data_IF_352109751653
#
_entry.id   IF_352109751653
#
_cell.length_a   1.000
_cell.length_b   1.000
_cell.length_c   1.000
_cell.angle_alpha   90.00
_cell.angle_beta   90.00
_cell.angle_gamma   90.00
#
_symmetry.space_group_name_H-M   'P 1'
#
loop_
_entity.id
_entity.type
_entity.pdbx_description
1 polymer ?
#
# COMPACT_ATOMS: atom_id res chain seq x y z
N UNK A 1 6.94 -16.97 19.14
CA UNK A 1 6.46 -15.64 18.24
C UNK A 1 7.28 -14.31 18.43
N UNK A 2 8.67 -14.61 18.78
CA UNK A 2 9.41 -13.40 18.98
C UNK A 2 10.57 -12.75 17.83
N UNK A 3 10.17 -14.02 16.31
CA UNK A 3 10.92 -13.78 15.59
C UNK A 3 10.90 -12.47 14.50
N UNK A 4 9.01 -12.28 14.86
CA UNK A 4 8.53 -10.41 13.80
C UNK A 4 9.30 -9.30 14.43
N UNK A 5 9.75 -9.59 16.06
CA UNK A 5 10.14 -8.25 16.40
C UNK A 5 11.68 -8.42 16.91
N UNK A 6 12.71 -7.80 15.67
CA UNK A 6 13.62 -7.26 16.34
C UNK A 6 13.64 -6.30 16.91
N UNK A 7 14.76 -6.44 18.56
CA UNK A 7 14.92 -5.83 19.72
C UNK A 7 15.62 -4.91 18.76
N UNK A 8 14.83 -3.99 17.89
CA UNK A 8 15.54 -2.66 17.48
C UNK A 8 15.77 -1.80 18.70
N UNK A 9 17.16 -1.56 19.59
CA UNK A 9 17.45 -0.94 20.44
C UNK A 9 17.81 0.69 19.52
N UNK A 10 18.14 0.60 18.42
CA UNK A 10 18.81 1.50 17.56
C UNK A 10 17.36 2.37 17.48
N UNK A 11 17.91 3.93 17.92
CA UNK A 11 16.48 4.89 17.76
C UNK A 11 16.52 5.29 16.85
N UNK A 12 17.30 5.39 15.75
CA UNK A 12 17.57 5.64 14.27
C UNK A 12 16.83 4.99 13.70
N UNK A 13 17.15 3.50 13.32
CA UNK A 13 16.40 2.50 12.85
C UNK A 13 14.89 2.46 13.21
N UNK A 14 14.74 3.20 14.66
CA UNK A 14 12.92 2.81 14.72
C UNK A 14 12.42 4.21 14.09
N UNK A 15 13.32 5.30 14.47
CA UNK A 15 12.72 6.48 13.90
C UNK A 15 12.28 6.36 12.49
N UNK A 16 13.58 5.83 11.52
CA UNK A 16 13.37 5.83 10.27
C UNK A 16 11.71 5.33 10.26
N UNK A 17 12.21 4.03 10.32
CA UNK A 17 10.62 3.01 10.15
C UNK A 17 9.23 3.46 10.84
N UNK A 18 9.12 4.31 11.50
CA UNK A 18 7.81 5.00 12.05
C UNK A 18 7.52 6.21 11.03
N UNK A 19 8.75 6.95 10.48
CA UNK A 19 8.39 7.91 9.14
C UNK A 19 8.04 7.47 8.36
N UNK A 20 8.47 6.20 7.76
CA UNK A 20 8.09 5.69 6.53
C UNK A 20 7.04 4.84 6.33
N UNK A 21 6.47 4.17 8.05
CA UNK A 21 5.37 3.58 8.25
C UNK A 21 3.91 4.75 8.20
N UNK A 22 4.59 6.08 8.73
CA UNK A 22 3.15 7.23 8.46
C UNK A 22 3.65 7.85 7.07
N UNK A 23 3.72 7.67 6.00
CA UNK A 23 4.41 8.24 4.64
C UNK A 23 4.44 9.89 5.42
N UNK A 24 5.77 10.12 5.52
CA UNK A 24 6.70 11.21 5.97
C UNK A 24 5.61 12.10 6.75
N UNK A 25 4.96 11.30 7.78
CA UNK A 25 3.95 12.30 8.21
C UNK A 25 2.35 12.57 8.12
N UNK A 26 2.33 12.44 6.36
CA UNK A 26 0.79 12.61 5.89
C UNK A 26 -0.13 11.41 6.64
N UNK A 27 0.18 10.59 7.57
CA UNK A 27 -0.61 9.71 8.43
C UNK A 27 -1.23 10.63 9.53
N UNK A 28 -0.51 11.58 10.09
CA UNK A 28 -1.33 12.42 10.52
C UNK A 28 -2.49 13.60 10.42
N UNK A 29 -2.86 13.30 9.16
CA UNK A 29 -3.61 14.23 8.31
C UNK A 29 -5.06 13.99 8.90
N UNK A 30 -5.71 14.94 9.84
CA UNK A 30 -6.74 15.01 10.45
C UNK A 30 -7.81 14.54 9.64
N UNK A 31 -8.20 14.08 8.84
CA UNK A 31 -9.11 13.92 7.84
C UNK A 31 -8.47 12.86 6.34
N UNK A 32 -9.04 11.99 6.47
CA UNK A 32 -9.13 10.55 5.68
C UNK A 32 -7.26 10.42 5.32
N UNK A 33 -6.54 10.13 6.68
CA UNK A 33 -5.02 9.85 6.63
C UNK A 33 -4.60 8.73 5.40
N UNK A 34 -5.63 7.56 5.37
CA UNK A 34 -5.46 6.74 4.36
C UNK A 34 -5.49 6.98 3.04
N UNK A 35 -6.42 7.87 3.00
CA UNK A 35 -6.56 8.57 1.52
C UNK A 35 -5.64 9.16 1.00
N UNK A 36 -5.10 10.24 1.97
CA UNK A 36 -4.04 11.14 1.56
C UNK A 36 -2.55 10.25 1.68
N UNK A 37 -2.53 8.96 2.41
CA UNK A 37 -1.17 7.94 2.22
C UNK A 37 -1.38 7.66 0.70
N UNK A 38 -2.86 6.81 0.67
CA UNK A 38 -2.73 6.42 -0.81
C UNK A 38 -1.95 6.88 -1.96
N UNK A 39 -2.56 8.50 -1.85
CA UNK A 39 -1.68 9.39 -2.93
C UNK A 39 0.05 9.16 -3.21
N UNK A 40 0.74 9.47 -2.09
CA UNK A 40 2.38 8.15 -2.14
C UNK A 40 2.28 6.78 -3.12
N UNK A 41 1.36 6.32 -3.40
CA UNK A 41 0.94 4.87 -3.64
C UNK A 41 0.99 5.36 -5.51
N UNK A 42 0.06 6.47 -5.81
CA UNK A 42 0.32 6.83 -7.05
C UNK A 42 1.42 7.53 -7.43
N UNK A 43 2.24 8.12 -6.86
CA UNK A 43 3.62 8.76 -6.96
C UNK A 43 4.36 8.27 -7.11
N UNK A 44 4.57 6.73 -6.82
CA UNK A 44 4.99 5.16 -7.12
C UNK A 44 4.84 4.97 -8.88
N UNK A 45 3.79 4.74 -8.74
CA UNK A 45 3.37 4.24 -9.88
C UNK A 45 3.61 5.31 -10.95
N UNK A 46 3.83 6.65 -10.80
CA UNK A 46 3.52 7.53 -11.73
C UNK A 46 5.81 7.59 -11.89
N UNK A 47 6.29 7.28 -10.93
CA UNK A 47 7.88 7.05 -10.86
C UNK A 47 8.15 5.95 -11.91
N UNK A 48 7.09 4.48 -11.37
CA UNK A 48 7.52 3.58 -12.32
C UNK A 48 7.35 3.46 -13.75
N UNK A 49 6.37 4.38 -14.24
CA UNK A 49 6.38 5.26 -15.71
C UNK A 49 7.23 5.97 -16.22
N UNK A 50 8.13 6.85 -15.43
CA UNK A 50 8.84 7.89 -15.79
C UNK A 50 10.10 6.96 -15.73
N UNK A 51 10.17 5.78 -15.10
CA UNK A 51 11.58 4.74 -15.38
C UNK A 51 11.35 4.00 -16.41
N UNK A 52 10.23 4.17 -17.36
CA UNK A 52 9.81 3.00 -18.11
C UNK A 52 9.97 1.44 -17.42
N UNK A 53 9.36 1.39 -16.55
CA UNK A 53 9.63 -0.09 -16.11
C UNK A 53 9.01 -0.83 -16.14
N UNK A 54 9.73 -2.29 -16.80
CA UNK A 54 8.86 -3.35 -17.44
C UNK A 54 8.16 -4.29 -16.06
N UNK A 55 7.26 -5.03 -16.84
CA UNK A 55 6.09 -5.33 -15.23
C UNK A 55 6.90 -6.83 -14.84
N UNK A 56 8.02 -6.99 -14.67
CA UNK A 56 8.85 -7.58 -14.06
C UNK A 56 9.43 -7.13 -13.03
N UNK A 57 9.52 -5.96 -13.60
CA UNK A 57 10.60 -4.71 -12.49
C UNK A 57 9.53 -4.02 -11.73
N UNK A 58 8.07 -3.93 -12.35
CA UNK A 58 6.64 -3.12 -10.71
C UNK A 58 6.47 -4.39 -10.33
N UNK A 59 6.83 -5.58 -10.17
CA UNK A 59 6.31 -6.80 -9.50
C UNK A 59 7.49 -7.15 -8.64
N UNK A 60 8.63 -6.97 -8.99
CA UNK A 60 10.15 -6.95 -7.78
C UNK A 60 9.82 -5.88 -7.08
N UNK A 61 9.52 -4.59 -7.36
CA UNK A 61 9.15 -3.37 -6.84
C UNK A 61 8.16 -3.11 -5.91
N UNK A 62 7.14 -3.42 -6.16
CA UNK A 62 5.98 -3.32 -5.45
C UNK A 62 6.13 -5.12 -4.14
N UNK A 63 6.73 -6.14 -4.47
CA UNK A 63 7.16 -7.24 -3.72
C UNK A 63 8.20 -6.44 -2.56
N UNK A 64 9.40 -5.78 -2.87
CA UNK A 64 10.05 -5.42 -2.09
C UNK A 64 9.87 -4.42 -1.18
N UNK A 65 8.73 -3.48 -1.43
CA UNK A 65 7.66 -2.57 -0.44
C UNK A 65 6.73 -3.22 0.50
N UNK A 66 6.04 -4.31 0.01
CA UNK A 66 5.28 -4.84 0.92
C UNK A 66 6.28 -5.80 2.09
N UNK A 67 7.69 -6.50 1.98
CA UNK A 67 8.02 -7.11 2.81
C UNK A 67 8.58 -6.04 3.72
N UNK A 68 9.59 -4.87 2.90
CA UNK A 68 9.82 -3.34 3.65
C UNK A 68 8.87 -2.66 4.61
N UNK A 69 7.12 -3.17 4.21
CA UNK A 69 6.27 -2.61 4.68
C UNK A 69 5.88 -2.92 6.30
N UNK A 70 6.03 -4.70 6.19
CA UNK A 70 6.05 -5.42 7.63
C UNK A 70 6.68 -4.75 8.41
N UNK A 71 7.75 -5.17 8.77
CA UNK A 71 8.77 -4.27 9.56
C UNK A 71 8.46 -2.71 9.78
N UNK A 72 8.21 -2.05 9.34
CA UNK A 72 8.07 -0.69 9.22
C UNK A 72 6.45 -0.18 10.26
N UNK A 73 5.78 -1.11 9.59
CA UNK A 73 3.92 -0.96 10.32
C UNK A 73 4.20 -1.38 11.81
N UNK A 74 4.83 -3.09 11.85
CA UNK A 74 5.46 -3.60 13.15
C UNK A 74 6.25 -2.64 14.03
N UNK A 75 6.57 -1.52 13.75
CA UNK A 75 7.55 -0.93 14.72
C UNK A 75 6.90 0.40 15.01
N UNK A 76 6.00 0.91 14.19
CA UNK A 76 4.89 2.09 13.59
C UNK A 76 3.97 1.89 15.40
N UNK A 77 3.35 0.62 15.02
CA UNK A 77 2.27 -0.15 15.68
C UNK A 77 2.98 0.30 17.21
N UNK A 78 3.79 -0.25 17.66
CA UNK A 78 4.12 0.04 18.92
C UNK A 78 4.77 1.24 19.38
N UNK A 79 5.07 2.15 18.51
CA UNK A 79 5.53 3.36 18.75
C UNK A 79 5.02 4.50 19.09
N UNK A 80 4.00 4.07 17.93
CA UNK A 80 2.55 4.96 18.46
C UNK A 80 1.52 4.47 19.28
N UNK A 81 1.76 4.24 20.82
CA UNK A 81 1.21 3.40 21.81
C UNK A 81 0.71 2.13 21.38
N UNK A 82 0.91 1.06 20.42
CA UNK A 82 0.53 -0.15 20.37
C UNK A 82 -0.56 -0.61 20.24
N UNK A 83 -1.99 0.42 19.51
CA UNK A 83 -3.12 -0.02 19.00
C UNK A 83 -2.53 -0.41 17.91
N UNK A 84 -3.38 -1.74 17.82
CA UNK A 84 -3.69 -2.48 16.12
C UNK A 84 -4.37 -1.56 15.09
N UNK A 85 -3.43 -1.44 13.99
CA UNK A 85 -4.10 -0.85 13.00
C UNK A 85 -4.26 0.69 13.12
N UNK A 86 -3.44 1.83 13.91
CA UNK A 86 -3.57 2.49 13.98
C UNK A 86 -3.92 3.42 13.09
N UNK A 87 -4.55 4.06 12.84
CA UNK A 87 -4.82 4.98 11.68
C UNK A 87 -3.72 5.89 11.16
N UNK A 88 -2.99 6.37 11.46
CA UNK A 88 -1.70 6.91 11.14
C UNK A 88 -0.51 6.13 10.48
N UNK A 89 -0.56 4.92 10.76
CA UNK A 89 -0.02 4.30 9.87
C UNK A 89 -0.40 4.13 7.98
N UNK A 90 -0.02 4.29 7.56
CA UNK A 90 -0.26 3.91 6.01
C UNK A 90 1.10 3.96 4.96
N UNK A 91 1.27 3.14 5.48
CA UNK A 91 2.54 2.17 4.91
C UNK A 91 1.87 1.20 3.69
N UNK A 92 1.04 0.42 4.21
CA UNK A 92 -0.25 -0.55 3.89
C UNK A 92 -0.55 -0.44 2.83
N UNK A 93 -1.15 1.46 2.78
CA UNK A 93 -1.58 2.09 1.57
C UNK A 93 -0.66 2.10 0.52
N UNK A 94 0.14 3.08 0.88
CA UNK A 94 1.21 3.19 -0.44
C UNK A 94 2.35 2.08 -0.85
N UNK A 95 2.60 1.77 0.14
CA UNK A 95 3.25 0.34 -0.61
C UNK A 95 2.30 -0.62 -1.44
N UNK A 96 1.26 -0.76 -0.81
CA UNK A 96 -0.06 -1.88 -2.34
C UNK A 96 -0.48 -1.40 -3.08
N UNK A 97 -0.74 0.04 -2.93
CA UNK A 97 -1.58 0.53 -3.89
C UNK A 97 -0.67 0.08 -5.59
N UNK A 98 0.57 0.70 -5.88
CA UNK A 98 1.27 0.08 -7.22
C UNK A 98 0.34 -0.81 -7.48
N UNK A 99 0.31 -2.14 -6.53
CA UNK A 99 0.06 -3.43 -7.15
C UNK A 99 -1.04 -3.27 -8.11
N UNK A 100 -2.20 -2.72 -7.47
CA UNK A 100 -3.67 -2.62 -8.77
C UNK A 100 -3.10 -1.74 -10.37
N UNK A 101 -2.40 -1.20 -10.14
CA UNK A 101 -2.20 -1.20 -11.96
C UNK A 101 -0.56 -1.30 -12.15
N UNK A 102 -0.30 -2.90 -11.67
CA UNK A 102 0.81 -3.59 -12.67
C UNK A 102 0.81 -3.78 -13.89
N UNK A 103 1.20 -3.46 -14.54
CA UNK A 103 0.77 -3.54 -15.95
C UNK A 103 -0.27 -2.72 -17.44
N UNK A 104 -0.46 -2.08 -16.39
CA UNK A 104 -1.49 -0.87 -16.86
C UNK A 104 -0.78 0.21 -17.35
N UNK A 105 0.21 0.33 -17.03
CA UNK A 105 1.26 1.77 -17.33
C UNK A 105 0.74 2.21 -18.85
N UNK A 106 0.86 1.41 -20.23
CA UNK A 106 0.60 1.71 -21.56
C UNK A 106 -1.13 2.67 -21.57
N UNK A 107 -2.00 1.74 -20.67
CA UNK A 107 -3.16 2.42 -20.52
C UNK A 107 -3.53 3.69 -20.22
N UNK A 108 -3.08 3.85 -19.25
CA UNK A 108 -3.10 5.57 -18.32
C UNK A 108 -2.17 6.26 -18.64
N UNK A 109 -0.86 6.05 -19.52
CA UNK A 109 -0.29 7.03 -20.20
C UNK A 109 -0.87 8.19 -21.35
N UNK A 110 -1.83 7.09 -21.98
CA UNK A 110 -2.68 7.37 -22.94
C UNK A 110 -3.60 8.38 -22.20
N UNK A 111 -4.69 7.55 -21.35
CA UNK A 111 -5.69 8.01 -20.74
C UNK A 111 -5.51 8.25 -19.03
N UNK A 112 -4.68 9.83 -18.82
CA UNK A 112 -4.61 9.82 -17.58
C UNK A 112 -5.70 10.03 -16.53
N UNK A 113 -7.15 9.94 -16.78
CA UNK A 113 -8.03 10.01 -15.99
C UNK A 113 -8.22 8.60 -15.37
N UNK A 114 -7.61 7.52 -15.82
CA UNK A 114 -7.92 6.33 -15.74
C UNK A 114 -6.88 6.28 -14.30
N UNK A 115 -5.99 6.66 -13.88
CA UNK A 115 -5.38 7.01 -12.68
C UNK A 115 -6.19 7.25 -11.65
N UNK A 116 -7.28 8.20 -11.85
CA UNK A 116 -8.40 8.23 -10.58
C UNK A 116 -8.75 6.93 -10.35
N UNK A 117 -9.64 6.55 -11.68
CA UNK A 117 -10.41 5.68 -11.53
C UNK A 117 -9.90 3.91 -10.88
N UNK A 118 -8.64 3.98 -11.04
CA UNK A 118 -8.02 2.50 -10.55
C UNK A 118 -7.70 3.44 -8.86
N UNK A 119 -7.39 4.37 -8.64
CA UNK A 119 -7.29 5.04 -7.25
C UNK A 119 -8.84 4.67 -6.20
N UNK A 120 -10.24 4.96 -7.29
CA UNK A 120 -11.21 4.89 -6.44
C UNK A 120 -11.63 3.33 -6.55
N UNK A 121 -11.55 2.75 -7.52
CA UNK A 121 -11.33 1.26 -7.15
C UNK A 121 -10.75 0.75 -5.84
N UNK A 122 -9.32 1.03 -5.85
CA UNK A 122 -8.80 0.29 -4.48
C UNK A 122 -9.32 1.17 -3.32
N UNK A 123 -9.74 2.19 -3.11
CA UNK A 123 -10.12 3.01 -1.81
C UNK A 123 -11.84 2.22 -2.10
N UNK A 124 -12.41 2.30 -2.45
CA UNK A 124 -13.85 1.22 -2.13
C UNK A 124 -13.69 -0.21 -1.78
N UNK A 125 -13.08 -0.97 -2.58
CA UNK A 125 -12.21 -2.50 -1.98
C UNK A 125 -11.75 -2.71 -0.65
N UNK A 126 -10.85 -1.57 -0.47
CA UNK A 126 -10.39 -1.01 1.14
C UNK A 126 -11.27 -0.65 2.35
N UNK A 127 -12.46 0.30 2.01
CA UNK A 127 -13.36 0.44 2.59
C UNK A 127 -14.13 -0.42 3.07
N UNK A 128 -14.55 -1.23 2.21
CA UNK A 128 -15.16 -2.72 2.13
C UNK A 128 -14.90 -3.86 2.17
N UNK A 129 -13.58 -4.02 2.42
CA UNK A 129 -12.90 -5.07 2.67
C UNK A 129 -12.97 -6.20 2.46
N UNK A 130 -13.53 -6.63 1.04
CA UNK A 130 -14.36 -8.47 0.66
C UNK A 130 -13.61 -9.03 1.56
N UNK A 131 -13.97 -10.21 1.08
CA UNK A 131 -13.54 -11.71 2.19
C UNK A 131 -12.31 -11.93 0.95
N UNK A 132 -11.41 -12.38 1.38
CA UNK A 132 -11.02 -12.92 2.89
C UNK A 132 -10.14 -11.87 3.80
N UNK A 133 -9.71 -10.78 2.66
CA UNK A 133 -9.18 -8.91 3.40
C UNK A 133 -9.77 -8.72 4.91
N UNK A 134 -11.20 -8.44 5.18
CA UNK A 134 -11.40 -8.43 6.84
C UNK A 134 -10.36 -9.40 7.35
N UNK A 135 -10.67 -10.77 6.95
CA UNK A 135 -10.04 -11.66 7.83
C UNK A 135 -8.41 -11.87 8.45
N UNK A 136 -7.78 -11.37 7.20
CA UNK A 136 -6.02 -10.67 7.27
C UNK A 136 -5.98 -10.12 8.36
N UNK A 137 -6.87 -9.20 8.94
CA UNK A 137 -6.94 -7.94 10.02
C UNK A 137 -6.62 -9.06 10.92
N UNK A 138 -6.77 -10.24 11.39
CA UNK A 138 -6.08 -10.65 12.41
C UNK A 138 -5.05 -11.62 12.64
N UNK A 139 -4.65 -11.35 11.60
CA UNK A 139 -3.07 -11.47 11.53
C UNK A 139 -2.25 -10.59 12.44
N UNK A 140 -1.13 -10.98 13.14
CA UNK A 140 -0.11 -10.26 14.21
C UNK A 140 0.79 -8.95 13.48
N UNK A 141 0.25 -7.96 14.23
CA UNK A 141 1.02 -6.76 13.87
C UNK A 141 1.51 -6.00 12.37
N UNK A 142 2.20 -5.51 12.02
CA UNK A 142 2.39 -5.41 10.72
C UNK A 142 2.12 -6.01 9.62
N UNK A 143 2.12 -7.50 9.94
CA UNK A 143 1.63 -9.00 8.68
C UNK A 143 -0.03 -8.47 8.56
N UNK A 144 -0.55 -7.53 9.55
CA UNK A 144 -2.74 -7.94 9.41
C UNK A 144 -2.59 -6.43 8.79
N UNK A 145 -1.69 -5.72 8.79
CA UNK A 145 -2.16 -4.37 8.41
C UNK A 145 -1.72 -4.50 6.88
N UNK A 146 -0.23 -5.34 6.64
CA UNK A 146 -0.04 -5.00 5.08
C UNK A 146 -0.70 -5.97 4.38
N UNK A 147 -1.22 -7.33 4.27
CA UNK A 147 -1.84 -8.26 4.38
C UNK A 147 -3.70 -8.04 3.31
N UNK A 148 -4.00 -7.26 4.43
CA UNK A 148 -5.33 -6.91 4.26
C UNK A 148 -5.20 -6.04 2.73
N UNK A 149 -4.54 -5.15 2.92
CA UNK A 149 -4.61 -3.98 2.00
C UNK A 149 -3.73 -4.61 0.40
N UNK A 150 -2.74 -5.90 0.59
CA UNK A 150 -2.77 -6.58 -0.71
C UNK A 150 -3.54 -7.29 -0.99
N UNK A 151 -4.45 -8.20 -0.56
CA UNK A 151 -5.68 -8.68 -0.86
C UNK A 151 -6.46 -7.88 -1.68
N UNK A 152 -7.11 -6.55 -1.14
CA UNK A 152 -7.43 -5.40 -1.65
C UNK A 152 -6.76 -5.26 -3.09
N UNK A 153 -5.63 -5.05 -2.62
CA UNK A 153 -5.06 -4.42 -4.05
C UNK A 153 -4.85 -5.39 -5.45
N UNK A 154 -4.71 -6.47 -5.24
CA UNK A 154 -4.70 -8.01 -5.99
C UNK A 154 -6.44 -8.03 -6.54
N UNK A 155 -7.51 -7.62 -6.14
CA UNK A 155 -8.89 -7.56 -6.43
C UNK A 155 -8.72 -6.48 -7.36
N UNK A 156 -8.12 -5.23 -6.80
CA UNK A 156 -7.89 -3.95 -7.73
C UNK A 156 -7.49 -3.87 -8.77
N UNK A 157 -6.24 -4.97 -8.87
CA UNK A 157 -5.67 -5.10 -10.14
C UNK A 157 -6.50 -6.04 -11.34
N UNK A 158 -7.28 -7.20 -10.58
CA UNK A 158 -7.87 -7.58 -11.52
C UNK A 158 -9.50 -7.04 -12.22
N UNK A 159 -9.74 -6.51 -11.12
CA UNK A 159 -10.91 -5.23 -11.48
C UNK A 159 -10.21 -4.47 -13.13
N UNK A 160 -9.16 -3.25 -12.70
CA UNK A 160 -8.87 -2.67 -13.45
C UNK A 160 -8.25 -3.12 -14.63
N UNK A 161 -7.75 -4.32 -14.85
CA UNK A 161 -7.39 -4.95 -16.26
C UNK A 161 -8.81 -5.59 -16.72
N UNK A 162 -9.85 -5.69 -16.15
CA UNK A 162 -10.89 -6.23 -17.04
C UNK A 162 -11.83 -4.99 -17.35
N UNK A 163 -11.47 -3.79 -16.72
CA UNK A 163 -12.34 -2.58 -17.40
C UNK A 163 -11.65 -2.11 -18.83
N UNK A 164 -10.33 -1.82 -18.37
CA UNK A 164 -9.08 -1.27 -19.24
C UNK A 164 -9.24 -2.30 -20.91
N UNK A 165 -9.04 -3.10 -20.60
CA UNK A 165 -9.14 -4.74 -21.58
C UNK A 165 -10.38 -4.28 -22.55
N UNK A 166 -11.59 -4.18 -21.57
CA UNK A 166 -12.81 -4.25 -22.13
C UNK A 166 -13.27 -2.81 -23.10
N UNK A 167 -12.99 -1.39 -21.48
CA UNK A 167 -13.57 -0.42 -22.76
C UNK A 167 -12.64 0.02 -23.53
N UNK A 168 -11.36 0.13 -23.59
CA UNK A 168 -9.99 0.58 -23.86
C UNK A 168 -9.39 -0.32 -25.17
N UNK A 169 -9.98 -0.72 -25.64
CA UNK A 169 -9.68 -2.27 -26.70
C UNK A 169 -9.49 -1.66 -28.68
#
# INVERSE_FOLDING_TARGET
>A
MSFLYPKLQNKTIRKTATVLATGFGLGYSPVASGTVGSLLGCAIVWLFTILEMPVWMQLLACAALFLLGIPCASIAEKDLGGIKDNGKIVCDEYFTLPICMIGLTPYWQEFVWLMPVCFLVVRILDITKPFPAYRSQSLPSGLGIMVDDLIVSIYALGINWLLFTHFFR
#
